data_IF_599869377902
#
_entry.id   IF_599869377902
#
_cell.length_a   1.000
_cell.length_b   1.000
_cell.length_c   1.000
_cell.angle_alpha   90.00
_cell.angle_beta   90.00
_cell.angle_gamma   90.00
#
_symmetry.space_group_name_H-M   'P 1'
#
loop_
_entity.id
_entity.type
_entity.pdbx_description
1 polymer ?
#
# COMPACT_ATOMS: atom_id res chain seq x y z
N UNK A 1 -9.07 -22.09 -1.65
CA UNK A 1 -8.66 -22.19 -0.47
C UNK A 1 -9.30 -22.32 0.57
N UNK A 2 -9.22 -24.05 1.55
CA UNK A 2 -9.69 -24.05 2.63
C UNK A 2 -9.33 -24.39 4.07
N UNK A 3 -7.69 -23.88 3.89
CA UNK A 3 -7.05 -23.44 5.26
C UNK A 3 -5.79 -22.62 4.61
N UNK A 4 -5.26 -22.32 6.21
CA UNK A 4 -3.94 -21.69 6.17
C UNK A 4 -2.85 -21.48 5.11
N UNK A 5 -2.76 -22.85 5.35
CA UNK A 5 -1.78 -23.74 4.93
C UNK A 5 -1.87 -23.36 3.10
N UNK A 6 -3.04 -23.26 2.84
CA UNK A 6 -3.51 -22.39 1.49
C UNK A 6 -3.14 -21.53 1.06
N UNK A 7 -3.49 -20.34 1.58
CA UNK A 7 -3.37 -18.90 1.97
C UNK A 7 -2.09 -18.86 1.84
N UNK A 8 -1.28 -19.88 2.76
CA UNK A 8 0.32 -19.50 2.76
C UNK A 8 1.10 -19.74 1.68
N UNK A 9 0.50 -20.95 0.49
CA UNK A 9 1.36 -21.17 -0.28
C UNK A 9 0.97 -20.84 -1.54
N UNK A 10 -0.10 -20.31 -1.59
CA UNK A 10 -1.11 -18.86 -2.36
C UNK A 10 0.18 -17.61 -2.39
N UNK A 11 0.17 -16.92 -1.53
CA UNK A 11 1.04 -15.63 -0.77
C UNK A 11 3.16 -16.14 -1.26
N UNK A 12 3.14 -17.19 -1.14
CA UNK A 12 4.95 -17.39 -1.18
C UNK A 12 4.98 -18.01 -3.00
N UNK A 13 3.65 -18.35 -3.54
CA UNK A 13 3.80 -18.41 -5.09
C UNK A 13 4.00 -17.34 -5.39
N UNK A 14 3.03 -16.01 -4.43
CA UNK A 14 3.54 -15.00 -5.59
C UNK A 14 5.02 -13.89 -5.13
N UNK A 15 4.94 -13.33 -6.29
CA UNK A 15 6.56 -12.30 -6.09
C UNK A 15 5.49 -11.03 -5.07
N UNK A 16 6.53 -10.94 -4.00
CA UNK A 16 6.65 -9.53 -2.85
C UNK A 16 6.96 -8.81 -3.19
N UNK A 17 7.87 -8.35 -4.59
CA UNK A 17 8.10 -7.23 -4.27
C UNK A 17 7.52 -6.15 -5.44
N UNK A 18 6.23 -6.83 -6.28
CA UNK A 18 5.10 -6.26 -7.06
C UNK A 18 3.87 -6.39 -5.90
N UNK A 19 2.47 -5.47 -6.60
CA UNK A 19 1.25 -5.90 -5.94
C UNK A 19 1.28 -7.06 -6.95
N UNK A 20 -0.23 -7.80 -6.08
CA UNK A 20 -0.59 -9.11 -7.02
C UNK A 20 -2.29 -8.82 -5.62
N UNK A 21 -3.14 -10.14 -6.34
CA UNK A 21 -4.37 -10.21 -5.79
C UNK A 21 -4.69 -11.57 -5.82
N UNK A 22 -5.32 -11.45 -4.77
CA UNK A 22 -6.08 -13.11 -4.18
C UNK A 22 -7.33 -12.82 -4.04
N UNK A 23 -8.14 -13.66 -4.38
CA UNK A 23 -9.79 -14.01 -4.60
C UNK A 23 -10.28 -14.85 -4.20
N UNK A 24 -11.68 -15.02 -3.94
CA UNK A 24 -12.38 -15.97 -4.30
C UNK A 24 -13.03 -16.42 -5.23
N UNK A 25 -13.68 -17.35 -5.65
CA UNK A 25 -14.75 -17.19 -6.89
C UNK A 25 -15.58 -16.62 -6.91
N UNK A 26 -16.42 -16.28 -7.62
CA UNK A 26 -17.54 -15.21 -7.88
C UNK A 26 -18.58 -16.24 -7.53
N UNK A 27 -19.52 -16.31 -6.15
CA UNK A 27 -20.66 -16.67 -6.04
C UNK A 27 -21.69 -16.99 -7.08
N UNK A 28 -22.80 -17.72 -7.23
CA UNK A 28 -23.72 -17.84 -8.48
C UNK A 28 -24.55 -16.57 -8.27
N UNK A 29 -25.41 -16.79 -6.82
CA UNK A 29 -26.32 -15.86 -6.27
C UNK A 29 -25.47 -14.06 -6.24
N UNK A 30 -24.29 -13.83 -6.30
CA UNK A 30 -23.63 -12.76 -6.29
C UNK A 30 -23.88 -12.44 -8.13
N UNK A 31 -23.83 -13.03 -8.75
CA UNK A 31 -24.18 -12.75 -10.15
C UNK A 31 -25.62 -12.59 -10.52
N UNK A 32 -26.08 -12.84 -9.84
CA UNK A 32 -27.56 -12.39 -9.99
C UNK A 32 -28.69 -11.97 -9.64
N UNK A 33 -28.19 -11.58 -8.26
CA UNK A 33 -28.87 -10.72 -7.12
C UNK A 33 -27.72 -9.48 -6.83
N UNK A 34 -28.69 -8.37 -6.87
CA UNK A 34 -27.98 -6.78 -6.46
C UNK A 34 -27.20 -7.61 -5.14
N UNK A 35 -26.00 -6.83 -5.00
CA UNK A 35 -25.36 -7.35 -3.89
C UNK A 35 -24.74 -5.61 -3.35
N UNK A 36 -24.50 -6.05 -2.21
CA UNK A 36 -23.53 -4.63 -1.25
C UNK A 36 -22.11 -5.51 -1.21
N UNK A 37 -21.36 -4.37 -1.21
CA UNK A 37 -20.22 -4.25 -0.90
C UNK A 37 -19.48 -3.41 0.02
N UNK A 38 -18.25 -4.54 0.63
CA UNK A 38 -17.49 -3.28 1.59
C UNK A 38 -16.27 -3.05 1.65
N UNK A 39 -15.52 -2.37 1.67
CA UNK A 39 -14.07 -2.16 1.23
C UNK A 39 -13.41 -1.50 2.98
N UNK A 40 -12.14 -2.22 2.93
CA UNK A 40 -11.15 -2.04 4.26
C UNK A 40 -10.21 -1.73 3.85
N UNK A 41 -8.80 -1.26 4.19
CA UNK A 41 -7.47 -1.76 4.38
C UNK A 41 -6.56 -2.22 5.37
N UNK A 42 -5.80 -2.80 5.70
CA UNK A 42 -4.90 -3.14 6.84
C UNK A 42 -3.33 -2.55 6.89
N UNK A 43 -2.75 -2.10 7.31
CA UNK A 43 -0.97 -2.03 7.55
C UNK A 43 -0.86 -0.83 6.17
N UNK A 44 -1.97 0.44 6.93
CA UNK A 44 -1.50 1.79 6.45
C UNK A 44 -0.73 2.42 7.07
N UNK A 45 -0.06 2.13 8.19
CA UNK A 45 0.91 2.96 9.03
C UNK A 45 2.44 2.36 9.13
N UNK A 46 2.44 1.00 9.42
CA UNK A 46 3.45 0.31 9.72
C UNK A 46 4.38 0.95 8.55
N UNK A 47 5.83 1.11 8.83
CA UNK A 47 6.82 1.40 8.11
C UNK A 47 7.70 0.03 7.46
N UNK A 48 7.12 -1.00 8.34
CA UNK A 48 7.71 -2.36 7.12
C UNK A 48 6.72 -3.28 7.03
N UNK A 49 5.87 -4.59 5.76
CA UNK A 49 5.43 -5.09 5.50
C UNK A 49 4.66 -4.62 4.11
N UNK A 50 4.00 -4.86 3.90
CA UNK A 50 2.70 -4.71 2.78
C UNK A 50 1.19 -4.02 3.30
N UNK A 51 1.18 -3.23 2.46
CA UNK A 51 -0.48 -2.58 2.68
C UNK A 51 -1.68 -3.31 1.84
N UNK A 52 -2.65 -3.52 2.65
CA UNK A 52 -3.47 -4.57 2.04
C UNK A 52 -4.75 -3.94 2.06
N UNK A 53 -5.40 -3.89 1.20
CA UNK A 53 -6.84 -4.01 0.69
C UNK A 53 -7.99 -4.97 0.62
N UNK A 54 -8.63 -4.80 1.41
CA UNK A 54 -9.65 -6.07 1.35
C UNK A 54 -11.00 -5.01 0.69
N UNK A 55 -11.66 -6.44 0.46
CA UNK A 55 -12.70 -5.99 -0.33
C UNK A 55 -14.04 -7.58 0.02
N UNK A 56 -15.25 -7.38 0.12
CA UNK A 56 -15.65 -8.46 0.46
C UNK A 56 -17.58 -8.06 -0.26
N UNK A 57 -18.22 -9.15 -0.77
CA UNK A 57 -19.57 -8.71 -1.21
C UNK A 57 -20.71 -10.02 -1.07
N UNK A 58 -21.73 -9.49 -1.03
CA UNK A 58 -22.89 -10.54 -0.72
C UNK A 58 -24.23 -9.80 -1.38
N UNK A 59 -24.90 -10.66 -1.68
CA UNK A 59 -26.35 -10.52 -1.76
C UNK A 59 -27.19 -10.02 -1.08
N UNK A 60 -27.74 -8.79 -1.22
CA UNK A 60 -28.64 -7.76 0.01
C UNK A 60 -29.38 -8.26 0.60
N UNK A 61 -30.31 -9.61 -0.06
CA UNK A 61 -30.81 -10.42 0.69
C UNK A 61 -30.05 -11.43 1.67
N UNK A 62 -28.81 -11.20 1.66
CA UNK A 62 -28.15 -12.26 2.34
C UNK A 62 -27.10 -11.91 3.33
N UNK A 63 -27.27 -10.71 3.47
CA UNK A 63 -26.45 -9.97 4.78
C UNK A 63 -26.60 -10.73 5.71
N UNK A 64 -27.48 -11.77 6.22
CA UNK A 64 -27.54 -12.72 7.75
C UNK A 64 -26.50 -13.39 7.51
N UNK A 65 -25.62 -13.45 6.54
CA UNK A 65 -24.70 -14.67 6.56
C UNK A 65 -23.51 -14.18 7.20
N UNK A 66 -23.46 -12.61 7.04
CA UNK A 66 -22.74 -11.95 7.62
C UNK A 66 -22.30 -11.59 8.97
N UNK A 67 -23.80 -12.13 9.59
CA UNK A 67 -23.89 -12.21 11.19
C UNK A 67 -23.36 -13.40 11.65
N UNK A 68 -24.14 -14.72 10.94
CA UNK A 68 -23.52 -15.68 11.34
C UNK A 68 -22.14 -15.92 11.38
N UNK A 69 -21.45 -15.64 10.39
CA UNK A 69 -19.92 -15.79 10.49
C UNK A 69 -19.69 -15.15 11.59
N UNK A 70 -19.95 -14.05 12.17
CA UNK A 70 -19.34 -13.37 13.83
C UNK A 70 -18.53 -11.82 13.01
N UNK A 71 -18.91 -11.47 11.53
CA UNK A 71 -18.78 -9.84 11.27
C UNK A 71 -19.06 -8.55 11.48
N UNK A 72 -20.02 -9.19 12.47
CA UNK A 72 -21.15 -7.90 13.10
C UNK A 72 -20.85 -7.83 14.22
N UNK A 73 -19.76 -8.62 15.28
CA UNK A 73 -19.32 -8.26 16.82
C UNK A 73 -18.91 -6.77 16.84
N UNK A 74 -19.55 -6.40 17.87
CA UNK A 74 -19.12 -4.62 17.83
C UNK A 74 -17.82 -4.87 18.57
N UNK A 75 -17.27 -5.62 19.28
CA UNK A 75 -15.55 -5.83 20.01
C UNK A 75 -14.84 -5.95 18.84
N UNK A 76 -13.30 -5.01 19.31
CA UNK A 76 -12.14 -5.66 18.87
C UNK A 76 -12.16 -6.74 18.75
N UNK A 77 -12.17 -7.32 17.57
CA UNK A 77 -11.97 -9.01 17.14
C UNK A 77 -10.47 -9.35 17.50
N UNK A 78 -10.03 -10.28 18.11
CA UNK A 78 -8.66 -10.72 18.17
C UNK A 78 -8.26 -11.34 17.11
N UNK A 79 -7.20 -11.58 17.04
CA UNK A 79 -6.21 -12.56 15.35
C UNK A 79 -6.86 -13.69 15.46
N UNK A 80 -7.16 -14.46 16.77
CA UNK A 80 -7.32 -16.15 16.51
C UNK A 80 -9.04 -15.81 15.89
N UNK A 81 -9.67 -14.66 16.42
CA UNK A 81 -11.36 -14.57 16.14
C UNK A 81 -11.32 -14.25 14.52
N UNK A 82 -10.53 -13.23 13.85
CA UNK A 82 -10.24 -13.09 12.43
C UNK A 82 -10.36 -14.40 11.66
N UNK A 83 -9.42 -14.71 12.30
CA UNK A 83 -8.59 -15.87 11.52
C UNK A 83 -9.63 -17.33 11.26
N UNK A 84 -10.45 -17.16 12.38
CA UNK A 84 -11.58 -18.22 12.70
C UNK A 84 -12.72 -17.99 11.70
N UNK A 85 -13.15 -16.66 11.55
CA UNK A 85 -14.28 -16.01 10.64
C UNK A 85 -13.41 -15.96 8.82
N UNK A 86 -12.10 -15.83 9.02
CA UNK A 86 -11.57 -15.70 7.12
C UNK A 86 -11.84 -17.68 6.72
N UNK A 87 -11.22 -18.33 8.01
CA UNK A 87 -11.87 -19.67 7.71
C UNK A 87 -12.98 -20.28 6.93
N UNK A 88 -14.23 -19.63 8.01
CA UNK A 88 -15.53 -20.01 7.73
C UNK A 88 -15.95 -19.43 6.25
N UNK A 89 -15.41 -18.44 6.01
CA UNK A 89 -15.85 -17.67 4.51
C UNK A 89 -15.26 -18.40 3.63
N UNK A 90 -13.97 -19.44 3.81
CA UNK A 90 -13.52 -20.35 3.14
C UNK A 90 -13.93 -21.62 2.89
N UNK A 91 -14.60 -22.08 3.88
CA UNK A 91 -14.74 -23.52 4.10
C UNK A 91 -16.54 -23.88 4.96
N UNK A 92 -16.87 -22.71 4.84
CA UNK A 92 -18.91 -23.40 5.18
C UNK A 92 -19.49 -22.82 3.78
N UNK A 93 -20.22 -23.81 3.61
CA UNK A 93 -21.44 -23.52 2.74
C UNK A 93 -22.02 -22.29 2.10
N UNK A 94 -22.32 -22.10 3.01
CA UNK A 94 -23.76 -20.82 3.30
C UNK A 94 -22.71 -19.84 2.91
N UNK A 95 -21.28 -19.76 3.50
CA UNK A 95 -20.00 -18.38 3.01
C UNK A 95 -20.26 -18.69 1.29
N UNK A 96 -19.59 -19.79 1.12
CA UNK A 96 -18.55 -19.89 0.00
C UNK A 96 -19.98 -19.59 -1.20
N UNK A 97 -21.44 -19.55 -1.19
CA UNK A 97 -22.55 -19.75 -1.86
C UNK A 97 -22.90 -18.26 -1.48
N UNK A 98 -22.31 -17.18 -1.22
CA UNK A 98 -23.01 -16.60 -0.39
C UNK A 98 -22.50 -14.98 -0.82
N UNK A 99 -20.83 -15.08 -0.25
CA UNK A 99 -19.42 -14.44 -0.10
C UNK A 99 -18.40 -14.53 -1.06
N UNK A 100 -18.28 -13.64 -1.85
CA UNK A 100 -17.36 -13.15 -2.50
C UNK A 100 -16.14 -12.56 -1.65
N UNK A 101 -14.99 -12.34 -2.20
CA UNK A 101 -14.08 -11.54 -1.48
C UNK A 101 -13.11 -11.12 -2.30
N UNK A 102 -11.83 -10.21 -2.26
CA UNK A 102 -10.27 -10.27 -2.85
C UNK A 102 -9.79 -8.95 -2.12
N UNK A 103 -8.80 -9.53 -1.96
CA UNK A 103 -7.52 -8.72 -1.14
C UNK A 103 -6.41 -8.33 -2.33
N UNK A 104 -5.83 -7.32 -2.70
CA UNK A 104 -4.83 -6.53 -2.97
C UNK A 104 -3.64 -6.23 -1.80
N UNK A 105 -2.30 -6.92 -2.12
CA UNK A 105 -1.36 -7.05 -1.68
C UNK A 105 -0.46 -6.19 -2.23
N UNK A 106 -0.04 -5.00 -1.51
CA UNK A 106 0.88 -3.60 -2.16
C UNK A 106 1.69 -4.06 -1.53
N UNK A 107 3.11 -4.06 -2.06
CA UNK A 107 4.31 -4.27 -1.67
C UNK A 107 4.40 -3.10 -0.95
N UNK A 108 6.08 -2.90 0.11
CA UNK A 108 6.38 -1.94 0.77
C UNK A 108 7.05 -0.90 -0.67
N UNK A 109 7.61 -2.22 -1.88
CA UNK A 109 8.42 -1.65 -2.75
C UNK A 109 7.30 -0.76 -3.41
N UNK A 110 6.33 -1.24 -4.10
CA UNK A 110 5.60 -0.15 -4.83
C UNK A 110 5.08 1.03 -4.13
N UNK A 111 5.09 0.82 -2.82
CA UNK A 111 4.40 2.27 -2.02
C UNK A 111 5.78 2.90 -2.40
N UNK A 112 6.76 2.43 -1.93
CA UNK A 112 8.07 3.60 -1.65
C UNK A 112 8.36 4.34 -2.98
N UNK A 113 8.45 3.14 -3.87
CA UNK A 113 8.87 3.79 -5.97
C UNK A 113 7.57 4.77 -5.47
N UNK A 114 6.45 4.33 -5.20
CA UNK A 114 5.18 5.47 -5.84
C UNK A 114 5.36 6.66 -4.94
N UNK A 115 5.71 6.89 -3.99
CA UNK A 115 5.99 8.20 -3.50
C UNK A 115 7.19 8.59 -3.73
N UNK A 116 7.84 8.31 -3.98
CA UNK A 116 9.33 9.04 -4.79
C UNK A 116 9.24 9.25 -5.72
N UNK A 117 7.90 8.97 -6.90
CA UNK A 117 8.13 8.87 -8.42
C UNK A 117 8.19 10.73 -8.42
N UNK A 118 9.08 11.12 -9.49
CA UNK A 118 9.75 12.63 -10.27
C UNK A 118 8.03 13.38 -10.12
N UNK A 119 6.74 12.93 -10.42
CA UNK A 119 5.54 13.05 -10.37
C UNK A 119 5.18 12.90 -8.62
N UNK A 120 4.36 13.90 -7.50
CA UNK A 120 4.25 13.41 -6.37
C UNK A 120 2.71 12.64 -6.49
N UNK A 121 2.88 11.42 -5.60
CA UNK A 121 1.78 10.47 -6.16
C UNK A 121 1.91 10.04 -4.38
N UNK A 122 0.87 10.28 -3.62
CA UNK A 122 0.60 10.23 -2.57
C UNK A 122 0.48 8.79 -2.12
N UNK A 123 0.53 8.51 -0.61
CA UNK A 123 -0.19 7.34 -0.02
C UNK A 123 -1.96 6.88 0.22
N UNK A 124 -2.44 8.72 0.05
CA UNK A 124 -4.15 8.58 -0.11
C UNK A 124 -4.37 8.17 -2.12
N UNK A 125 -3.53 8.41 -2.61
CA UNK A 125 -3.79 8.32 -4.19
C UNK A 125 -3.62 6.81 -4.23
N UNK A 126 -2.15 5.80 -3.96
CA UNK A 126 -2.15 5.15 -4.02
C UNK A 126 -3.60 4.44 -3.72
N UNK A 127 -4.05 4.48 -2.39
CA UNK A 127 -4.81 4.05 -1.32
C UNK A 127 -6.49 4.00 -1.87
N UNK A 128 -6.49 5.07 -2.95
CA UNK A 128 -7.71 5.36 -3.40
C UNK A 128 -7.82 4.81 -5.02
N UNK A 129 -6.57 4.36 -5.69
CA UNK A 129 -6.52 3.67 -6.49
C UNK A 129 -6.94 2.65 -6.58
N UNK A 130 -6.39 1.94 -5.66
CA UNK A 130 -6.50 0.30 -5.29
C UNK A 130 -8.06 -0.55 -4.58
N UNK A 131 -8.49 0.95 -4.00
CA UNK A 131 -10.25 0.76 -3.93
C UNK A 131 -10.67 0.73 -5.16
N UNK A 132 -10.54 1.32 -6.11
CA UNK A 132 -11.48 1.88 -6.98
C UNK A 132 -11.11 0.35 -8.01
N UNK A 133 -9.75 0.53 -8.30
CA UNK A 133 -9.33 -1.07 -8.54
C UNK A 133 -9.99 -2.18 -8.22
N UNK A 134 -10.30 -3.01 -6.58
CA UNK A 134 -10.95 -3.79 -6.32
C UNK A 134 -12.48 -3.67 -6.77
N UNK A 135 -13.13 -2.62 -6.43
CA UNK A 135 -14.26 -2.24 -7.27
C UNK A 135 -14.85 -3.32 -8.15
N UNK A 136 -14.09 -2.22 -9.44
CA UNK A 136 -13.81 -2.74 -10.99
C UNK A 136 -13.40 -4.15 -11.08
N UNK A 137 -12.83 -4.43 -10.26
CA UNK A 137 -12.59 -5.97 -10.60
C UNK A 137 -13.80 -6.95 -9.69
N UNK A 138 -14.15 -6.72 -8.82
CA UNK A 138 -15.29 -7.19 -8.67
C UNK A 138 -16.64 -7.45 -9.64
N UNK A 139 -17.12 -5.88 -10.22
CA UNK A 139 -17.86 -6.25 -11.39
C UNK A 139 -17.09 -6.80 -12.32
N UNK A 140 -15.99 -6.62 -12.93
CA UNK A 140 -15.11 -7.65 -14.28
C UNK A 140 -15.77 -8.99 -13.88
N UNK A 141 -15.48 -9.24 -12.88
CA UNK A 141 -15.35 -10.93 -12.32
C UNK A 141 -17.12 -11.23 -12.21
N UNK A 142 -18.08 -10.60 -12.66
CA UNK A 142 -19.91 -10.71 -12.83
C UNK A 142 -20.34 -10.53 -11.96
N UNK A 143 -19.85 -9.70 -10.96
CA UNK A 143 -20.64 -9.46 -9.02
C UNK A 143 -21.58 -8.23 -9.77
N UNK A 144 -22.91 -8.37 -9.51
CA UNK A 144 -23.69 -7.74 -9.30
C UNK A 144 -23.58 -6.64 -8.18
N UNK A 145 -22.96 -5.70 -8.51
CA UNK A 145 -22.33 -4.60 -7.51
C UNK A 145 -23.44 -3.77 -7.12
N UNK A 146 -24.61 -3.55 -6.44
CA UNK A 146 -25.69 -1.86 -6.21
C UNK A 146 -25.12 -0.96 -5.30
N UNK A 147 -24.46 -1.74 -4.27
CA UNK A 147 -23.83 -0.83 -2.85
C UNK A 147 -22.99 -1.25 -2.53
N UNK A 148 -22.08 -0.10 -1.87
CA UNK A 148 -20.50 0.01 -1.86
C UNK A 148 -20.40 1.02 -0.50
N UNK A 149 -20.22 0.42 0.29
CA UNK A 149 -19.41 1.02 1.47
C UNK A 149 -18.18 0.67 2.14
N UNK A 150 -17.33 2.01 2.54
CA UNK A 150 -16.07 1.70 2.16
C UNK A 150 -15.50 2.75 3.77
N UNK A 151 -14.07 2.08 4.62
CA UNK A 151 -14.14 3.33 5.74
C UNK A 151 -13.25 3.99 4.82
N UNK A 152 -13.03 4.97 5.91
CA UNK A 152 -11.74 5.77 5.80
C UNK A 152 -11.45 6.91 7.15
N UNK A 153 -9.97 6.96 7.25
CA UNK A 153 -9.54 7.84 7.76
C UNK A 153 -9.73 8.93 7.98
N UNK A 154 -9.87 9.76 6.30
CA UNK A 154 -10.16 11.53 6.02
C UNK A 154 -11.66 11.77 5.95
N UNK A 155 -11.87 12.70 5.96
CA UNK A 155 -13.30 13.28 5.42
C UNK A 155 -13.67 12.55 4.22
N UNK A 156 -15.24 11.84 4.57
CA UNK A 156 -15.43 10.65 3.59
C UNK A 156 -16.10 11.81 2.39
N UNK A 157 -17.09 12.91 2.69
CA UNK A 157 -17.65 13.48 1.59
C UNK A 157 -16.68 13.70 0.28
N UNK A 158 -15.03 14.21 0.28
CA UNK A 158 -14.55 14.30 -0.81
C UNK A 158 -13.90 12.45 -1.59
N UNK A 159 -14.15 11.77 -0.34
CA UNK A 159 -13.79 10.34 -1.49
C UNK A 159 -15.49 9.83 -2.07
N UNK A 160 -16.35 10.00 -0.93
CA UNK A 160 -17.67 9.67 -1.55
C UNK A 160 -17.87 10.09 -3.29
N UNK A 161 -17.99 11.73 -3.03
CA UNK A 161 -17.96 12.41 -4.36
C UNK A 161 -17.27 11.97 -5.40
N UNK A 162 -15.68 11.37 -5.18
CA UNK A 162 -15.14 10.47 -6.46
C UNK A 162 -15.26 9.31 -6.85
N UNK A 163 -15.84 8.70 -5.49
CA UNK A 163 -16.05 7.30 -6.16
C UNK A 163 -17.72 7.04 -6.96
N UNK A 164 -18.40 8.37 -6.24
CA UNK A 164 -19.79 8.51 -7.13
C UNK A 164 -19.77 8.92 -8.44
N UNK A 165 -19.02 9.64 -8.96
CA UNK A 165 -18.41 10.35 -10.10
C UNK A 165 -17.63 9.17 -10.82
N UNK A 166 -17.63 8.18 -10.76
CA UNK A 166 -16.57 6.52 -11.10
C UNK A 166 -17.33 5.69 -11.47
N UNK A 167 -18.78 5.58 -10.53
CA UNK A 167 -19.57 4.84 -10.27
C UNK A 167 -20.79 5.20 -10.42
N UNK A 168 -21.51 5.51 -11.24
CA UNK A 168 -22.34 6.72 -10.87
C UNK A 168 -23.85 5.48 -10.71
N UNK A 169 -23.76 4.48 -11.53
CA UNK A 169 -25.19 3.84 -11.04
C UNK A 169 -25.07 3.09 -9.84
N UNK A 170 -23.55 3.33 -8.79
CA UNK A 170 -23.82 2.30 -8.05
C UNK A 170 -23.80 3.59 -6.67
N UNK A 171 -24.89 3.16 -5.33
CA UNK A 171 -25.11 3.81 -4.14
C UNK A 171 -24.21 3.55 -3.57
N UNK A 172 -22.84 4.68 -3.23
CA UNK A 172 -22.02 4.71 -2.54
C UNK A 172 -22.14 5.24 -1.42
N UNK A 173 -21.66 4.91 -0.20
CA UNK A 173 -21.65 5.16 1.10
C UNK A 173 -20.43 5.34 1.68
N UNK A 174 -19.33 6.44 2.00
CA UNK A 174 -18.07 6.49 2.75
C UNK A 174 -17.91 6.95 4.28
N UNK A 175 -17.61 6.21 5.11
CA UNK A 175 -17.72 6.58 6.66
C UNK A 175 -16.95 6.51 7.42
N UNK A 176 -16.90 6.97 8.35
CA UNK A 176 -15.86 6.54 9.60
C UNK A 176 -16.13 5.26 10.69
N UNK A 177 -15.12 4.63 10.76
CA UNK A 177 -15.55 3.31 11.47
C UNK A 177 -16.46 2.16 10.97
N UNK A 178 -16.59 2.64 9.41
CA UNK A 178 -17.45 2.13 8.93
C UNK A 178 -17.61 0.46 8.91
N UNK A 179 -16.40 -0.04 9.15
CA UNK A 179 -16.45 -1.73 9.82
C UNK A 179 -16.87 -2.02 11.30
N UNK A 180 -17.14 -1.04 11.88
CA UNK A 180 -18.02 -1.21 13.34
C UNK A 180 -19.92 -0.71 12.66
N UNK A 181 -19.73 -0.05 11.51
CA UNK A 181 -21.32 0.24 11.41
C UNK A 181 -21.61 -1.03 10.39
N UNK A 182 -21.42 -1.33 9.78
CA UNK A 182 -21.59 -2.35 8.35
C UNK A 182 -21.08 -3.73 8.29
N UNK A 183 -21.37 -4.49 8.43
CA UNK A 183 -21.03 -6.28 8.95
C UNK A 183 -20.19 -6.21 7.31
N UNK A 184 -20.40 -6.01 6.28
CA UNK A 184 -19.88 -6.01 5.21
C UNK A 184 -18.36 -5.21 5.55
N UNK A 185 -18.17 -3.96 5.54
CA UNK A 185 -17.49 -3.63 5.65
C UNK A 185 -16.63 -4.77 6.77
N UNK A 186 -16.75 -4.74 7.94
CA UNK A 186 -15.80 -6.09 8.90
C UNK A 186 -15.67 -7.19 8.18
N UNK A 187 -16.30 -7.67 7.07
CA UNK A 187 -15.48 -8.73 6.43
C UNK A 187 -14.52 -8.49 5.76
N UNK A 188 -14.67 -7.19 5.21
CA UNK A 188 -13.50 -6.91 4.16
C UNK A 188 -12.06 -6.42 4.73
N UNK A 189 -12.56 -5.96 6.11
CA UNK A 189 -11.43 -5.93 6.94
C UNK A 189 -10.94 -6.93 8.09
N UNK A 190 -11.36 -8.18 7.92
CA UNK A 190 -10.90 -9.43 8.66
C UNK A 190 -10.03 -9.64 7.40
N UNK A 191 -10.54 -10.00 5.84
CA UNK A 191 -9.81 -10.03 4.39
C UNK A 191 -8.57 -9.28 4.69
N UNK A 192 -8.73 -7.92 4.78
CA UNK A 192 -7.56 -7.25 4.76
C UNK A 192 -6.57 -7.83 5.66
N UNK A 193 -6.66 -6.93 6.83
CA UNK A 193 -6.34 -7.83 7.75
C UNK A 193 -5.30 -9.45 8.53
N UNK A 194 -6.62 -10.38 7.96
CA UNK A 194 -5.56 -11.98 8.03
C UNK A 194 -4.52 -11.85 7.16
N UNK A 195 -4.96 -11.16 5.54
CA UNK A 195 -4.25 -11.35 4.33
C UNK A 195 -2.85 -10.39 5.07
N UNK A 196 -2.67 -9.64 5.06
CA UNK A 196 -1.33 -8.58 6.16
C UNK A 196 -0.67 -9.79 6.53
N UNK A 197 -1.32 -10.12 8.05
CA UNK A 197 -0.74 -10.94 9.03
C UNK A 197 -0.08 -11.74 8.99
N UNK A 198 -1.10 -12.72 7.85
CA UNK A 198 -0.36 -13.67 7.18
C UNK A 198 0.69 -13.53 5.75
N UNK A 199 1.03 -12.10 4.79
CA UNK A 199 1.96 -11.87 4.51
C UNK A 199 3.13 -11.55 5.07
N UNK A 200 3.27 -11.29 6.49
CA UNK A 200 4.11 -11.09 7.04
C UNK A 200 4.39 -12.66 7.24
N UNK A 201 3.82 -13.57 8.15
CA UNK A 201 4.40 -14.62 8.84
C UNK A 201 4.94 -15.47 7.54
N UNK A 202 4.48 -14.84 5.96
CA UNK A 202 5.45 -15.93 5.35
C UNK A 202 6.31 -14.71 4.42
N UNK A 203 6.89 -13.81 4.81
CA UNK A 203 7.79 -12.87 3.88
C UNK A 203 8.59 -13.83 3.61
N UNK A 204 9.21 -13.68 2.42
CA UNK A 204 10.25 -13.60 1.51
C UNK A 204 11.08 -12.00 1.28
N UNK A 205 12.16 -12.53 2.15
CA UNK A 205 13.32 -11.83 1.36
C UNK A 205 14.17 -11.90 0.33
N UNK A 206 14.40 -10.63 -0.48
CA UNK A 206 15.38 -11.20 -1.95
C UNK A 206 16.38 -10.78 -1.45
N UNK A 207 16.92 -10.11 -0.36
CA UNK A 207 18.08 -10.11 0.24
C UNK A 207 18.58 -11.14 0.42
N UNK A 208 18.45 -12.40 0.92
CA UNK A 208 18.95 -13.22 1.61
C UNK A 208 18.59 -13.52 3.09
N UNK A 209 17.97 -12.47 3.68
CA UNK A 209 18.07 -12.70 5.17
C UNK A 209 17.17 -13.37 5.62
N UNK A 210 17.17 -14.35 6.57
CA UNK A 210 16.26 -15.54 7.25
C UNK A 210 15.54 -14.97 8.32
N UNK A 211 14.93 -14.60 8.63
CA UNK A 211 13.77 -13.64 9.52
C UNK A 211 12.50 -14.35 9.43
N UNK A 212 12.06 -14.87 10.63
CA UNK A 212 10.44 -14.87 11.58
C UNK A 212 9.83 -12.82 11.40
N UNK A 213 9.15 -13.61 10.91
CA UNK A 213 7.65 -11.71 11.53
C UNK A 213 7.93 -11.85 12.90
N UNK A 214 8.19 -12.14 14.06
CA UNK A 214 8.00 -11.99 15.47
C UNK A 214 9.81 -11.50 15.70
N UNK A 215 10.79 -11.71 14.33
CA UNK A 215 12.02 -10.77 15.07
C UNK A 215 12.25 -9.52 14.27
N UNK A 216 10.98 -9.06 13.60
CA UNK A 216 11.18 -7.73 13.16
C UNK A 216 10.17 -6.54 13.61
N UNK A 217 9.04 -7.77 14.98
CA UNK A 217 8.08 -6.86 15.61
C UNK A 217 6.94 -6.54 14.29
N UNK A 218 5.87 -5.93 14.84
CA UNK A 218 4.61 -5.33 14.48
C UNK A 218 4.41 -5.07 13.21
N UNK A 219 6.04 -4.34 12.77
CA UNK A 219 6.14 -3.46 11.78
C UNK A 219 5.62 -1.45 11.95
N UNK A 220 5.22 -1.43 12.89
CA UNK A 220 5.00 0.33 13.40
C UNK A 220 5.95 0.51 13.89
N UNK A 221 6.15 1.77 13.20
CA UNK A 221 7.33 3.09 14.11
C UNK A 221 7.73 2.67 15.26
N UNK A 222 6.52 2.83 15.76
CA UNK A 222 6.23 2.93 17.67
C UNK A 222 6.81 1.80 18.60
N UNK A 223 6.89 0.17 17.49
CA UNK A 223 7.18 -0.86 18.33
C UNK A 223 8.90 -1.20 18.26
N UNK A 224 9.63 -1.66 19.70
CA UNK A 224 10.91 -0.82 20.02
C UNK A 224 11.48 -2.23 19.03
N UNK A 225 10.71 -3.62 18.51
CA UNK A 225 11.32 -4.49 17.89
C UNK A 225 11.93 -4.28 16.03
N UNK A 226 10.76 -3.35 15.60
CA UNK A 226 10.83 -2.85 14.53
C UNK A 226 11.63 -2.16 14.78
N UNK A 227 11.91 -0.86 15.66
CA UNK A 227 12.86 0.48 15.60
C UNK A 227 14.24 -0.28 15.91
N UNK A 228 14.80 -1.54 16.14
CA UNK A 228 15.29 -2.17 16.13
C UNK A 228 16.04 -2.47 14.72
N UNK A 229 14.97 -3.73 14.25
CA UNK A 229 15.27 -3.82 13.15
C UNK A 229 15.54 -3.40 11.72
N UNK A 230 15.03 -2.00 11.93
CA UNK A 230 15.05 -0.44 10.98
C UNK A 230 16.68 -0.06 11.00
N UNK A 231 16.94 -0.22 12.55
CA UNK A 231 18.29 0.54 12.62
C UNK A 231 19.66 -0.68 12.84
N UNK A 232 19.30 -2.06 12.90
CA UNK A 232 20.25 -2.59 12.49
C UNK A 232 20.24 -3.61 10.75
N UNK A 233 19.65 -3.43 10.05
CA UNK A 233 18.88 -3.47 8.85
C UNK A 233 19.34 -2.55 7.60
N UNK A 234 20.59 -1.45 7.76
CA UNK A 234 21.24 -0.91 7.11
C UNK A 234 22.37 -1.35 6.46
N UNK A 235 22.26 -1.41 5.10
CA UNK A 235 23.31 -1.79 4.25
C UNK A 235 23.97 -0.34 3.59
N UNK A 236 25.09 -0.05 3.75
CA UNK A 236 25.40 1.78 3.12
C UNK A 236 25.34 2.21 1.95
N UNK A 237 25.06 1.13 0.69
CA UNK A 237 24.96 1.66 -0.36
C UNK A 237 23.60 1.45 -0.66
N UNK A 238 23.07 0.04 -0.58
CA UNK A 238 21.58 -0.26 -0.30
C UNK A 238 20.09 0.28 0.26
N UNK A 239 21.02 0.55 1.19
CA UNK A 239 19.94 0.82 2.75
C UNK A 239 19.33 -0.22 3.07
N UNK A 240 17.71 -0.57 2.74
CA UNK A 240 17.37 -1.58 3.30
C UNK A 240 16.55 -2.51 2.34
N UNK A 241 16.26 -3.86 3.40
CA UNK A 241 16.15 -5.06 2.57
C UNK A 241 13.97 -4.51 2.17
N UNK A 242 13.78 -4.86 1.19
CA UNK A 242 12.35 -4.63 0.61
C UNK A 242 10.93 -4.69 1.58
N UNK A 243 10.89 -5.24 2.56
CA UNK A 243 10.15 -5.43 3.69
C UNK A 243 10.20 -3.78 4.34
N UNK A 244 11.03 -3.04 3.93
CA UNK A 244 10.72 -1.35 4.39
C UNK A 244 10.21 -0.65 3.67
N UNK A 245 9.54 0.24 4.17
CA UNK A 245 9.03 1.68 3.28
C UNK A 245 10.02 2.75 3.52
N UNK A 246 10.34 2.84 2.40
CA UNK A 246 11.62 3.62 2.11
C UNK A 246 11.25 5.21 2.26
N UNK A 247 9.86 5.25 2.22
CA UNK A 247 9.07 6.42 1.63
C UNK A 247 8.85 7.19 3.40
N UNK A 248 8.32 6.26 4.49
CA UNK A 248 8.73 6.72 5.86
C UNK A 248 9.83 7.48 6.49
N UNK A 249 9.03 8.28 6.81
CA UNK A 249 10.02 9.78 7.56
C UNK A 249 10.87 8.91 8.82
N UNK A 250 10.30 8.08 9.36
CA UNK A 250 11.63 6.96 10.44
C UNK A 250 12.70 6.04 9.59
N UNK A 251 12.18 5.72 8.18
CA UNK A 251 13.50 5.00 7.56
C UNK A 251 14.19 5.89 6.92
N UNK A 252 13.44 7.01 6.50
CA UNK A 252 14.42 8.18 5.53
C UNK A 252 15.20 8.54 6.40
N UNK A 253 15.12 8.83 7.73
CA UNK A 253 16.05 9.66 8.84
C UNK A 253 17.00 8.69 9.03
N UNK A 254 16.62 7.80 9.57
CA UNK A 254 17.31 6.75 9.59
C UNK A 254 19.05 5.94 8.68
N UNK A 255 18.28 5.93 7.64
CA UNK A 255 19.14 5.92 5.90
C UNK A 255 20.05 7.13 5.78
N UNK A 256 19.43 8.48 6.15
CA UNK A 256 20.30 9.61 6.19
C UNK A 256 21.72 9.37 7.07
N UNK A 257 21.46 9.03 8.67
CA UNK A 257 22.37 8.92 9.56
C UNK A 257 23.32 7.82 8.95
N UNK A 258 22.91 6.73 8.58
CA UNK A 258 24.01 5.78 8.64
C UNK A 258 24.17 5.21 7.02
N UNK A 259 23.87 5.51 6.08
CA UNK A 259 23.83 5.04 4.86
C UNK A 259 24.82 6.14 3.63
N UNK A 260 25.87 5.72 2.72
CA UNK A 260 26.16 6.44 2.26
C UNK A 260 25.44 7.81 1.22
N UNK A 261 25.31 8.77 0.96
CA UNK A 261 24.96 9.99 0.83
C UNK A 261 24.75 9.74 -0.68
N UNK A 262 23.08 9.51 -0.79
CA UNK A 262 23.22 9.86 -2.56
C UNK A 262 22.39 10.93 -3.10
N UNK A 263 22.74 11.97 -4.34
CA UNK A 263 22.14 12.92 -4.54
C UNK A 263 21.64 12.27 -6.04
N UNK A 264 20.28 12.67 -6.32
CA UNK A 264 19.30 12.41 -7.35
C UNK A 264 19.20 14.24 -7.84
N UNK A 265 18.97 13.99 -9.14
CA UNK A 265 18.77 15.21 -10.16
C UNK A 265 17.36 16.01 -9.05
N UNK A 266 17.74 17.31 -8.98
CA UNK A 266 17.03 17.69 -8.67
C UNK A 266 15.89 18.51 -9.77
N UNK A 267 14.62 17.35 -9.42
CA UNK A 267 13.58 17.79 -9.90
C UNK A 267 13.24 19.75 -9.59
N UNK A 268 12.72 20.29 -11.11
CA UNK A 268 12.23 21.28 -11.20
C UNK A 268 11.02 21.67 -10.70
N UNK A 269 10.20 21.57 -9.30
CA UNK A 269 9.09 21.67 -8.76
C UNK A 269 8.92 22.83 -9.08
N UNK A 270 8.23 23.58 -10.44
CA UNK A 270 7.33 24.84 -10.57
C UNK A 270 6.45 25.31 -9.88
N UNK A 271 6.43 24.73 -8.36
CA UNK A 271 5.46 24.98 -7.51
C UNK A 271 6.26 25.65 -6.42
N UNK A 272 7.68 25.29 -6.38
CA UNK A 272 8.55 26.04 -5.10
C UNK A 272 9.90 26.75 -5.74
N UNK A 273 9.44 27.87 -6.54
CA UNK A 273 10.23 28.70 -6.51
C UNK A 273 10.12 29.11 -5.02
N UNK A 274 11.77 28.76 -4.27
CA UNK A 274 12.41 29.43 -3.09
C UNK A 274 13.02 30.42 -4.09
N UNK A 275 12.91 31.81 -3.28
CA UNK A 275 13.30 33.02 -4.08
C UNK A 275 15.08 32.78 -3.50
N UNK A 276 15.83 32.28 -4.12
CA UNK A 276 17.49 32.09 -3.38
C UNK A 276 17.97 33.54 -3.39
N UNK A 277 18.14 34.23 -2.44
CA UNK A 277 18.91 35.50 -2.04
C UNK A 277 20.36 35.23 -2.83
N UNK A 278 20.43 35.95 -3.73
CA UNK A 278 22.33 36.03 -4.19
C UNK A 278 22.89 36.26 -2.93
N UNK A 279 23.93 35.47 -2.42
CA UNK A 279 25.16 36.14 -1.49
C UNK A 279 25.69 37.42 -2.29
N UNK A 280 26.13 38.22 -1.01
CA UNK A 280 26.99 39.42 -1.39
C UNK A 280 27.96 39.20 -1.91
N UNK A 281 29.02 37.88 -1.49
CA UNK A 281 29.62 37.48 -2.01
C UNK A 281 30.48 37.54 -4.02
N UNK A 282 29.47 37.33 -4.60
CA UNK A 282 29.77 37.88 -6.49
C UNK A 282 30.29 38.79 -6.32
N UNK A 283 29.80 39.89 -5.87
CA UNK A 283 30.73 41.50 -6.09
C UNK A 283 32.26 41.90 -6.12
N UNK A 284 32.93 40.64 -5.11
CA UNK A 284 34.51 41.01 -5.00
C UNK A 284 35.38 39.92 -5.68
N UNK A 285 34.90 39.22 -6.77
CA UNK A 285 36.06 38.76 -7.74
C UNK A 285 36.72 39.50 -8.43
N UNK A 286 37.79 39.15 -8.26
CA UNK A 286 38.83 39.85 -9.59
C UNK A 286 38.44 39.39 -11.19
N UNK A 287 38.39 40.60 -12.39
CA UNK A 287 38.11 40.24 -13.57
C UNK A 287 39.12 39.04 -14.01
N UNK A 288 39.12 38.10 -14.24
CA UNK A 288 39.87 36.57 -14.99
C UNK A 288 39.75 36.71 -16.37
N UNK A 289 40.66 36.75 -16.86
CA UNK A 289 41.48 36.99 -17.75
C UNK A 289 40.40 36.20 -18.96
N UNK A 290 40.40 36.92 -20.32
CA UNK A 290 39.50 36.32 -21.24
C UNK A 290 39.72 34.70 -21.37
N UNK A 291 39.05 33.90 -20.61
CA UNK A 291 38.90 32.57 -21.04
C UNK A 291 38.65 32.34 -22.61
N UNK A 292 39.07 31.62 -23.47
CA UNK A 292 38.76 31.31 -24.69
C UNK A 292 37.34 31.14 -24.65
N UNK A 293 36.22 31.28 -25.35
CA UNK A 293 34.63 30.71 -25.47
C UNK A 293 34.96 29.09 -25.92
N UNK A 294 34.62 28.17 -24.54
CA UNK A 294 34.85 26.85 -25.36
C UNK A 294 34.00 26.44 -26.22
N UNK A 295 34.17 25.45 -27.42
CA UNK A 295 33.64 25.25 -28.43
C UNK A 295 32.16 24.51 -27.62
N UNK A 296 30.68 24.74 -28.46
CA UNK A 296 29.80 24.15 -28.30
C UNK A 296 30.04 22.54 -28.02
N UNK A 297 30.51 22.04 -29.06
CA UNK A 297 30.41 20.76 -29.07
C UNK A 297 30.80 19.89 -27.42
N UNK A 298 31.59 20.59 -26.76
CA UNK A 298 32.06 20.36 -25.58
C UNK A 298 31.16 20.57 -24.48
N UNK A 299 30.22 21.95 -24.40
CA UNK A 299 29.51 22.17 -23.54
C UNK A 299 28.20 21.37 -23.63
N UNK A 300 27.74 21.18 -24.74
CA UNK A 300 26.84 20.13 -24.70
C UNK A 300 26.62 18.72 -24.69
N UNK A 301 28.05 18.28 -24.31
CA UNK A 301 28.46 17.26 -24.23
C UNK A 301 28.95 16.01 -22.81
N UNK A 302 28.99 17.55 -22.26
CA UNK A 302 29.58 17.83 -20.61
C UNK A 302 31.26 17.20 -20.33
N UNK A 303 31.98 17.30 -21.93
CA UNK A 303 32.99 17.04 -21.37
C UNK A 303 34.17 17.88 -21.25
N UNK A 304 35.22 17.46 -20.66
CA UNK A 304 36.47 18.50 -20.16
C UNK A 304 37.68 17.57 -20.72
N UNK A 305 38.77 18.72 -20.95
CA UNK A 305 39.91 18.43 -21.07
C UNK A 305 40.79 18.24 -19.76
N UNK A 306 41.45 16.98 -19.29
CA UNK A 306 42.10 16.63 -18.59
C UNK A 306 43.50 16.82 -18.97
N UNK A 307 44.18 17.83 -18.33
CA UNK A 307 45.64 18.05 -18.88
C UNK A 307 45.98 17.15 -17.70
N UNK A 308 46.89 15.80 -17.84
CA UNK A 308 47.58 14.84 -17.46
C UNK A 308 49.13 15.74 -16.61
N UNK A 309 49.45 16.55 -17.05
CA UNK A 309 50.11 16.99 -17.14
C UNK A 309 50.34 18.80 -16.54
N UNK A 310 49.23 18.83 -15.71
CA UNK A 310 49.37 20.40 -15.08
C UNK A 310 48.88 20.03 -13.51
#
# INVERSE_FOLDING_TARGET
MASFEALHDYIKSKNNFTKFVNSSEVPQTCKSEPCMLGVDEAGRGPVLGPMVYGIAYCPISQKEVLRTLGCADSKVLTEEKRDEILLKMFSEEEALNNVGWIAEVISPNYISNSMYRRAKHSLNEVSMNSAISLIKKAIEFGANITEVYVDTVGPPEKYQAKLSEIFPDIKITVAKKADSIYPIVSAASIVAKVTRDHALKVWKFHEGLEMNHKEFGSGYPGDPLTKKFIRDQIDRVFGYPLLVRFSWSTAELMLQEKAAKCTFEEIDDSTKKSAGTKSISTFFSPKNEKKRKRHKFFEERYLTINNVFE
#
